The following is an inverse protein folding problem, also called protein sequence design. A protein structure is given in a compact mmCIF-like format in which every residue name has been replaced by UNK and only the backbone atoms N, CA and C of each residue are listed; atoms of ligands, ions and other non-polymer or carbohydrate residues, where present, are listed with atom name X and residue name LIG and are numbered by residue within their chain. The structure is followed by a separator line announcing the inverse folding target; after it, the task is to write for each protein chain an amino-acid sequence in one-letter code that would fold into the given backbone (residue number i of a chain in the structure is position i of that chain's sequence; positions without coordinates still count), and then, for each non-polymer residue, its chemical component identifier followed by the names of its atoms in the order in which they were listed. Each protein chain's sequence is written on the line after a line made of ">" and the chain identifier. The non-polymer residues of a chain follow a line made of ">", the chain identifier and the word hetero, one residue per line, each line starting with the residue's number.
data_IF_206167859513
#
_entry.id   IF_206167859513
#
_cell.length_a   1.000
_cell.length_b   1.000
_cell.length_c   1.000
_cell.angle_alpha   90.00
_cell.angle_beta   90.00
_cell.angle_gamma   90.00
#
_symmetry.space_group_name_H-M   'P 1'
#
loop_
_entity.id
_entity.type
_entity.pdbx_description
1 polymer ?
#
# COMPACT_ATOMS: atom_id res chain seq x y z
N UNK A 1 8.73 33.00 -7.96
CA UNK A 1 8.84 32.71 -6.68
C UNK A 1 7.85 31.38 -6.42
N UNK A 2 8.35 30.53 -5.98
CA UNK A 2 7.93 28.93 -6.05
C UNK A 2 7.38 29.13 -4.18
N UNK A 3 5.82 29.41 -4.43
CA UNK A 3 4.45 28.64 -3.14
C UNK A 3 4.75 27.91 -2.77
N UNK A 4 4.41 26.79 -3.66
CA UNK A 4 3.69 25.55 -3.29
C UNK A 4 4.54 24.09 -3.92
N UNK A 5 4.44 23.29 -2.77
CA UNK A 5 5.58 22.35 -3.21
C UNK A 5 4.56 21.04 -2.92
N UNK A 6 4.82 20.19 -3.99
CA UNK A 6 3.88 18.90 -3.99
C UNK A 6 4.70 17.45 -3.58
N UNK A 7 4.27 16.71 -2.92
CA UNK A 7 4.97 15.82 -2.34
C UNK A 7 4.47 14.39 -3.17
N UNK A 8 5.37 13.80 -4.11
CA UNK A 8 4.49 11.93 -4.03
C UNK A 8 4.89 11.36 -2.53
N UNK A 9 3.82 10.38 -2.31
CA UNK A 9 3.42 10.31 -1.63
C UNK A 9 4.18 8.28 -1.36
N UNK A 10 4.25 8.02 -1.91
CA UNK A 10 5.05 6.78 -2.44
C UNK A 10 6.23 6.91 -2.24
N UNK A 11 7.28 6.34 -1.54
CA UNK A 11 9.15 6.25 -1.34
C UNK A 11 9.41 7.47 -1.35
N UNK A 12 8.64 8.22 -1.09
CA UNK A 12 9.04 10.10 -0.66
C UNK A 12 9.10 10.19 0.76
N UNK A 13 7.50 10.54 1.21
CA UNK A 13 6.67 10.64 2.49
C UNK A 13 6.68 9.53 3.19
N UNK A 14 6.68 8.04 2.53
CA UNK A 14 5.97 6.88 3.08
C UNK A 14 7.07 6.26 2.09
N UNK A 15 7.49 4.94 2.93
CA UNK A 15 7.99 3.70 2.16
C UNK A 15 6.79 2.59 2.51
N UNK A 16 6.94 1.86 1.47
CA UNK A 16 5.80 1.02 0.96
C UNK A 16 6.81 -0.35 0.18
N UNK A 17 6.16 -1.50 0.67
CA UNK A 17 6.67 -2.91 0.29
C UNK A 17 5.55 -3.98 0.42
N UNK A 18 4.89 -4.54 -0.46
CA UNK A 18 4.51 -5.57 -0.27
C UNK A 18 4.50 -6.94 0.50
N UNK A 19 5.72 -6.86 1.10
CA UNK A 19 6.19 -8.53 1.79
C UNK A 19 5.34 -8.55 3.45
N UNK A 20 5.38 -7.25 4.40
CA UNK A 20 4.89 -7.00 5.61
C UNK A 20 3.61 -7.48 5.85
N UNK A 21 2.61 -7.16 5.30
CA UNK A 21 1.28 -7.97 5.75
C UNK A 21 1.14 -9.83 5.38
N UNK A 22 1.85 -10.12 4.71
CA UNK A 22 1.71 -11.50 4.28
C UNK A 22 2.76 -12.08 5.04
N UNK A 23 4.13 -11.40 5.22
CA UNK A 23 4.30 -12.15 6.54
C UNK A 23 4.07 -12.66 8.42
N UNK A 24 2.84 -11.41 8.02
CA UNK A 24 2.43 -11.24 9.08
C UNK A 24 1.32 -11.84 9.16
N UNK A 25 0.74 -12.68 8.35
CA UNK A 25 -0.22 -13.43 8.13
C UNK A 25 -0.29 -14.79 8.08
N UNK A 26 0.89 -15.55 7.24
CA UNK A 26 1.03 -16.12 6.57
C UNK A 26 2.14 -16.74 6.68
N UNK A 27 2.42 -18.19 7.63
CA UNK A 27 3.79 -18.88 7.95
C UNK A 27 4.38 -19.14 6.81
N UNK A 28 3.82 -20.11 5.97
CA UNK A 28 4.40 -20.63 4.82
C UNK A 28 5.19 -19.91 3.48
N UNK A 29 5.91 -19.98 3.46
CA UNK A 29 7.03 -18.60 2.31
C UNK A 29 6.24 -19.03 1.22
N UNK A 30 5.82 -20.06 0.23
CA UNK A 30 5.28 -20.29 -0.67
C UNK A 30 3.89 -19.82 -0.73
N UNK A 31 3.19 -20.00 -0.08
CA UNK A 31 1.93 -19.19 -0.04
C UNK A 31 2.07 -17.85 0.20
N UNK A 32 2.91 -17.07 1.15
CA UNK A 32 2.77 -15.55 1.12
C UNK A 32 3.54 -15.23 -0.64
N UNK A 33 4.01 -15.91 -0.78
CA UNK A 33 4.21 -15.49 -2.38
C UNK A 33 3.32 -15.53 -3.15
N UNK A 34 2.97 -16.10 -3.28
CA UNK A 34 1.07 -16.74 -4.09
C UNK A 34 0.03 -15.25 -3.08
N UNK A 35 0.20 -15.20 -2.04
CA UNK A 35 -0.89 -14.05 -1.39
C UNK A 35 -0.26 -12.53 -2.15
N UNK A 36 0.54 -12.62 -1.83
CA UNK A 36 1.34 -11.31 -2.06
C UNK A 36 1.21 -10.83 -3.72
N UNK A 37 1.31 -12.11 -4.71
CA UNK A 37 1.19 -11.75 -5.89
C UNK A 37 -0.13 -11.63 -6.44
N UNK A 38 -1.10 -12.30 -6.09
CA UNK A 38 -1.98 -12.26 -6.65
C UNK A 38 -3.25 -10.88 -6.21
N UNK A 39 -2.38 -10.59 -4.88
CA UNK A 39 -3.37 -9.22 -4.46
C UNK A 39 -2.67 -8.09 -4.70
N UNK A 40 -1.20 -7.56 -4.65
CA UNK A 40 -0.52 -6.62 -4.88
C UNK A 40 -0.09 -6.47 -6.47
N UNK A 41 0.17 -7.25 -6.56
CA UNK A 41 0.80 -7.52 -8.15
C UNK A 41 -0.49 -8.00 -9.32
N UNK A 42 -1.21 -7.56 -9.16
CA UNK A 42 -2.75 -7.79 -9.57
C UNK A 42 -3.02 -6.43 -10.59
N UNK A 43 -3.69 -6.55 -11.89
CA UNK A 43 -4.61 -5.38 -12.10
C UNK A 43 -5.51 -5.10 -11.23
N UNK A 44 -6.46 -6.18 -10.38
CA UNK A 44 -7.18 -5.39 -9.44
C UNK A 44 -6.87 -4.11 -8.24
N UNK A 45 -5.08 -4.61 -7.68
CA UNK A 45 -4.52 -3.40 -6.91
C UNK A 45 -4.46 -2.30 -7.51
N UNK A 46 -3.94 -2.09 -8.73
CA UNK A 46 -3.84 -1.12 -9.75
C UNK A 46 -5.65 -0.21 -9.81
N UNK A 47 -6.67 -1.18 -9.88
CA UNK A 47 -7.92 -0.77 -10.40
C UNK A 47 -8.54 -0.47 -8.91
N UNK A 48 -8.17 -0.51 -7.21
CA UNK A 48 -8.26 -0.53 -6.43
C UNK A 48 -7.52 1.19 -6.19
N UNK A 49 -6.29 1.48 -6.65
CA UNK A 49 -6.04 2.50 -6.43
C UNK A 49 -6.38 3.88 -7.31
N UNK A 50 -7.06 3.13 -8.69
CA UNK A 50 -7.70 4.29 -9.35
C UNK A 50 -9.26 4.56 -8.97
N UNK A 51 -10.09 3.70 -7.97
CA UNK A 51 -10.94 3.91 -7.55
C UNK A 51 -12.05 3.51 -8.57
N UNK A 52 -11.74 2.57 -9.10
CA UNK A 52 -12.43 2.41 -10.40
C UNK A 52 -13.42 0.92 -10.23
N UNK A 53 -12.92 -0.14 -9.24
CA UNK A 53 -13.65 -0.85 -8.23
C UNK A 53 -13.29 -0.93 -6.83
N UNK A 54 -15.06 -1.50 -5.97
CA UNK A 54 -14.68 -1.90 -4.38
C UNK A 54 -13.40 -3.23 -4.10
N UNK A 55 -13.49 -3.01 -3.16
CA UNK A 55 -12.42 -3.57 -2.18
C UNK A 55 -13.04 -5.42 -2.23
N UNK A 56 -14.52 -5.03 -2.27
CA UNK A 56 -15.21 -6.86 -2.55
C UNK A 56 -15.29 -6.93 -3.49
N UNK A 57 -15.36 -6.54 -4.92
CA UNK A 57 -15.09 -6.67 -5.98
C UNK A 57 -13.29 -7.69 -6.85
N UNK A 58 -12.66 -6.24 -5.87
CA UNK A 58 -10.99 -7.17 -6.05
C UNK A 58 -10.87 -8.69 -4.89
N UNK A 59 -11.88 -8.42 -3.93
CA UNK A 59 -11.30 -9.62 -3.43
C UNK A 59 -11.71 -10.88 -4.28
N UNK A 60 -12.61 -10.57 -4.31
CA UNK A 60 -13.55 -11.75 -5.45
C UNK A 60 -12.75 -11.89 -6.09
N UNK A 61 -12.44 -11.26 -7.08
CA UNK A 61 -11.08 -11.64 -8.55
C UNK A 61 -10.02 -12.38 -7.60
N UNK A 62 -9.43 -11.58 -6.47
CA UNK A 62 -8.21 -12.36 -6.32
C UNK A 62 -8.53 -13.76 -5.93
N UNK A 63 -9.37 -13.72 -4.81
CA UNK A 63 -9.50 -15.43 -4.36
C UNK A 63 -9.94 -16.37 -5.77
N UNK A 64 -10.80 -15.91 -6.85
CA UNK A 64 -10.72 -16.77 -8.22
C UNK A 64 -9.53 -17.23 -8.37
N UNK A 65 -7.78 -16.57 -8.15
CA UNK A 65 -6.79 -17.51 -8.87
C UNK A 65 -6.19 -18.19 -7.41
N UNK A 66 -6.68 -17.64 -6.14
CA UNK A 66 -6.50 -18.63 -5.21
C UNK A 66 -6.99 -19.79 -5.02
N UNK A 67 -6.17 -20.83 -4.09
CA UNK A 67 -7.04 -22.05 -3.34
C UNK A 67 -7.71 -21.35 -2.28
N UNK A 68 -9.10 -21.90 -2.02
CA UNK A 68 -9.71 -22.11 -1.09
C UNK A 68 -9.51 -21.49 0.29
N UNK A 69 -8.30 -21.96 1.05
CA UNK A 69 -7.61 -21.82 1.86
C UNK A 69 -6.92 -21.11 2.11
N UNK A 70 -6.46 -20.18 1.11
CA UNK A 70 -6.01 -19.06 1.03
C UNK A 70 -6.84 -17.73 1.17
N UNK A 71 -8.01 -17.72 0.85
CA UNK A 71 -9.07 -16.75 0.88
C UNK A 71 -9.21 -15.93 1.83
N UNK A 72 -9.03 -16.34 3.14
CA UNK A 72 -9.58 -15.53 4.00
C UNK A 72 -7.88 -14.85 4.64
N UNK A 73 -6.78 -15.35 4.01
CA UNK A 73 -5.23 -14.82 4.46
C UNK A 73 -5.23 -13.47 3.12
N UNK A 74 -5.79 -14.04 2.19
CA UNK A 74 -5.86 -12.89 1.16
C UNK A 74 -6.53 -11.47 1.97
N UNK A 75 -7.96 -11.83 2.00
CA UNK A 75 -9.04 -11.13 2.86
C UNK A 75 -8.21 -10.45 3.55
N UNK A 76 -7.40 -10.90 4.57
CA UNK A 76 -6.66 -10.26 5.74
C UNK A 76 -5.87 -9.47 5.73
N UNK A 77 -5.30 -9.48 4.49
CA UNK A 77 -4.09 -8.70 3.87
C UNK A 77 -4.35 -7.61 3.12
N UNK A 78 -5.70 -7.64 2.01
CA UNK A 78 -6.14 -6.69 1.60
C UNK A 78 -6.81 -5.25 2.37
N UNK A 79 -7.43 -5.73 3.51
CA UNK A 79 -7.77 -5.19 4.62
C UNK A 79 -7.10 -4.13 5.82
N UNK A 80 -5.59 -5.03 5.97
CA UNK A 80 -4.66 -4.89 6.42
C UNK A 80 -3.54 -3.77 6.28
N UNK A 81 -3.18 -4.18 4.70
CA UNK A 81 -2.01 -3.73 4.30
C UNK A 81 -1.03 -2.38 4.93
N UNK A 82 -2.11 -1.57 4.86
CA UNK A 82 -1.56 -0.67 4.85
C UNK A 82 -0.74 0.23 6.84
N UNK A 83 -1.44 -0.79 7.46
CA UNK A 83 -0.76 -1.07 8.79
C UNK A 83 0.63 -1.55 8.95
N UNK A 84 0.76 -2.79 7.86
CA UNK A 84 2.23 -3.30 7.57
C UNK A 84 2.93 -3.37 6.68
N UNK A 85 2.20 -2.56 5.57
CA UNK A 85 3.44 -2.37 4.01
C UNK A 85 3.41 -0.86 4.21
N UNK A 86 2.92 -0.06 4.36
CA UNK A 86 3.42 1.13 5.09
C UNK A 86 4.45 1.62 6.08
N UNK A 87 5.24 2.83 5.96
CA UNK A 87 5.64 3.56 7.12
C UNK A 87 6.28 4.54 6.81
N UNK A 88 6.22 5.73 7.71
CA UNK A 88 6.79 7.38 7.53
C UNK A 88 8.43 6.78 6.97
N UNK A 89 8.71 8.04 6.31
CA UNK A 89 10.26 8.15 6.06
C UNK A 89 10.66 9.28 7.03
N UNK A 90 11.48 8.99 8.04
CA UNK A 90 11.26 9.89 9.34
C UNK A 90 12.28 11.11 8.49
N UNK A 91 13.22 10.80 7.61
CA UNK A 91 14.12 11.94 7.36
C UNK A 91 13.47 13.24 6.58
N UNK A 92 12.18 12.72 5.82
CA UNK A 92 11.43 14.04 5.70
C UNK A 92 10.73 14.66 6.38
N UNK A 93 10.61 14.16 7.51
CA UNK A 93 10.16 15.16 8.38
C UNK A 93 10.52 16.14 8.75
N UNK A 94 12.15 16.60 9.18
CA UNK A 94 12.31 17.91 9.32
C UNK A 94 12.36 18.96 7.84
N UNK A 95 12.34 17.60 6.72
CA UNK A 95 12.51 18.82 5.43
C UNK A 95 11.04 19.05 4.74
N UNK A 96 10.24 18.46 5.41
CA UNK A 96 8.43 19.26 5.29
C UNK A 96 8.39 20.17 5.88
N UNK A 97 9.09 20.01 7.72
CA UNK A 97 8.66 21.22 8.59
C UNK A 97 9.23 22.50 8.25
N UNK A 98 10.60 22.16 7.86
CA UNK A 98 11.30 23.19 7.11
C UNK A 98 10.38 24.28 6.47
N UNK A 99 10.56 23.60 5.21
CA UNK A 99 9.34 24.11 3.98
C UNK A 99 8.28 24.59 4.72
N UNK A 100 7.11 24.39 5.66
CA UNK A 100 6.18 24.47 5.80
C UNK A 100 6.17 26.21 6.68
N UNK A 101 7.58 26.05 7.79
CA UNK A 101 7.86 27.08 8.37
C UNK A 101 8.20 28.39 7.27
N UNK A 102 9.09 28.47 6.14
CA UNK A 102 9.35 29.21 5.42
C UNK A 102 8.43 29.31 4.72
N UNK A 103 6.50 29.33 4.68
CA UNK A 103 5.56 30.11 4.18
C UNK A 103 5.10 29.09 2.85
N UNK A 104 6.05 27.81 2.97
CA UNK A 104 5.32 27.16 1.49
C UNK A 104 3.83 26.32 1.63
N UNK A 105 3.14 26.14 0.71
CA UNK A 105 1.82 25.12 0.80
C UNK A 105 2.47 24.03 0.75
N UNK A 106 2.08 22.90 1.74
CA UNK A 106 2.72 21.56 1.39
C UNK A 106 1.53 20.54 0.75
N UNK A 107 1.43 19.84 -0.29
CA UNK A 107 0.73 18.92 -0.77
C UNK A 107 1.19 17.05 -0.68
N UNK A 108 0.66 16.41 -0.63
CA UNK A 108 1.05 15.14 -0.55
C UNK A 108 -0.01 14.70 -2.22
N UNK A 109 0.51 13.98 -2.94
CA UNK A 109 0.02 13.83 -3.86
C UNK A 109 0.30 12.16 -3.90
#
# INVERSE_FOLDING_TARGET
>A
MIKNIVFDMGNVLVKYSSNPVCDHYIPDLLDRERVRTAVFVSPEWNMLDMGVITDEQALDQICARLPERLHEAAALCLRDWHKYNMWPIREMEPVVRHLKEKGYGIYVC
#
